data_IF_241788410523
#
_entry.id   IF_241788410523
#
_cell.length_a   1.000
_cell.length_b   1.000
_cell.length_c   1.000
_cell.angle_alpha   90.00
_cell.angle_beta   90.00
_cell.angle_gamma   90.00
#
_symmetry.space_group_name_H-M   'P 1'
#
loop_
_entity.id
_entity.type
_entity.pdbx_description
1 polymer ?
#
# COMPACT_ATOMS: atom_id res chain seq x y z
N UNK A 1 35.86 -77.17 31.50
CA UNK A 1 34.98 -76.87 32.45
C UNK A 1 33.80 -76.66 31.92
N UNK A 2 32.51 -76.93 32.04
CA UNK A 2 31.37 -76.96 31.27
C UNK A 2 30.47 -76.05 31.90
N UNK A 3 29.51 -74.86 30.73
CA UNK A 3 27.94 -74.44 30.98
C UNK A 3 28.08 -73.39 30.81
N UNK A 4 27.42 -72.90 30.00
CA UNK A 4 26.11 -72.48 29.67
C UNK A 4 25.01 -71.79 30.24
N UNK A 5 24.61 -70.94 29.87
CA UNK A 5 23.58 -70.17 29.05
C UNK A 5 23.04 -68.96 29.75
N UNK A 6 22.74 -68.25 29.07
CA UNK A 6 21.33 -67.64 28.07
C UNK A 6 21.46 -66.55 27.12
N UNK A 7 21.05 -66.85 25.92
CA UNK A 7 20.73 -65.62 25.03
C UNK A 7 19.38 -65.08 25.41
N UNK A 8 19.06 -63.99 25.03
CA UNK A 8 17.66 -63.47 25.03
C UNK A 8 17.53 -62.57 23.64
N UNK A 9 17.40 -63.15 22.72
CA UNK A 9 16.85 -61.96 21.35
C UNK A 9 15.86 -60.80 21.57
N UNK A 10 16.52 -59.75 21.29
CA UNK A 10 15.22 -58.52 21.10
C UNK A 10 14.81 -58.95 20.08
N UNK A 11 13.37 -58.93 19.70
CA UNK A 11 12.87 -59.18 18.68
C UNK A 11 12.71 -58.01 18.31
N UNK A 12 13.06 -57.45 17.10
CA UNK A 12 12.06 -56.40 16.29
C UNK A 12 10.78 -55.83 16.04
N UNK A 13 10.53 -54.57 16.68
CA UNK A 13 9.13 -54.42 16.62
C UNK A 13 8.97 -54.19 15.09
N UNK A 14 8.62 -54.58 13.74
CA UNK A 14 7.88 -54.24 12.99
C UNK A 14 6.65 -53.46 13.31
N UNK A 15 6.70 -52.14 13.40
CA UNK A 15 5.96 -50.89 13.16
C UNK A 15 5.46 -51.41 11.50
N UNK A 16 3.68 -52.03 11.72
CA UNK A 16 2.79 -51.84 10.40
C UNK A 16 2.42 -50.40 11.03
N UNK A 17 2.63 -49.77 9.62
CA UNK A 17 2.37 -47.88 8.73
C UNK A 17 0.92 -48.38 8.59
N UNK A 18 0.18 -48.38 9.69
CA UNK A 18 -1.30 -48.57 8.97
C UNK A 18 -1.32 -47.08 8.15
N UNK A 19 -2.29 -46.75 7.39
CA UNK A 19 -3.20 -45.26 6.95
C UNK A 19 -2.44 -44.46 5.98
N UNK A 20 -2.40 -44.45 4.90
CA UNK A 20 -1.92 -43.29 3.53
C UNK A 20 -2.62 -42.14 4.48
N UNK A 21 -1.44 -41.50 5.02
CA UNK A 21 -1.25 -39.46 4.72
C UNK A 21 -2.27 -39.25 3.48
N UNK A 22 -3.26 -38.90 3.18
CA UNK A 22 -3.68 -38.49 2.44
C UNK A 22 -3.52 -37.12 1.87
N UNK A 23 -2.13 -37.17 1.26
CA UNK A 23 -1.72 -35.73 0.87
C UNK A 23 -3.11 -34.89 0.36
N UNK A 24 -3.29 -33.91 1.15
CA UNK A 24 -4.20 -32.88 1.17
C UNK A 24 -3.71 -32.38 0.01
N UNK A 25 -4.49 -32.53 -1.41
CA UNK A 25 -3.93 -31.83 -2.25
C UNK A 25 -4.91 -30.69 -2.35
N UNK A 26 -4.80 -30.01 -1.80
CA UNK A 26 -5.08 -28.56 -1.61
C UNK A 26 -4.29 -28.02 -2.38
N UNK A 27 -5.30 -28.30 -4.24
CA UNK A 27 -5.07 -27.18 -4.61
C UNK A 27 -5.36 -25.72 -3.86
N UNK A 28 -4.31 -24.85 -4.12
CA UNK A 28 -3.95 -23.37 -3.59
C UNK A 28 -4.71 -23.18 -4.88
N UNK A 29 -6.07 -22.93 -5.05
CA UNK A 29 -7.08 -22.35 -6.23
C UNK A 29 -6.75 -21.19 -5.47
N UNK A 30 -5.54 -20.19 -6.12
CA UNK A 30 -6.41 -18.82 -5.44
C UNK A 30 -7.52 -18.63 -6.18
N UNK A 31 -8.83 -18.73 -5.73
CA UNK A 31 -9.73 -18.27 -6.86
C UNK A 31 -9.34 -16.98 -7.24
N UNK A 32 -9.11 -16.41 -8.44
CA UNK A 32 -8.83 -15.09 -9.46
C UNK A 32 -7.79 -14.35 -9.21
N UNK A 33 -6.59 -14.75 -9.10
CA UNK A 33 -5.31 -13.25 -9.75
C UNK A 33 -4.55 -14.11 -10.03
N UNK A 34 -4.38 -14.01 -11.54
CA UNK A 34 -2.96 -14.42 -12.13
C UNK A 34 -2.01 -12.95 -12.03
N UNK A 35 -0.25 -13.69 -11.55
CA UNK A 35 0.60 -12.47 -11.65
C UNK A 35 0.84 -12.00 -12.39
N UNK A 36 0.92 -10.70 -12.58
CA UNK A 36 1.30 -9.62 -13.51
C UNK A 36 2.44 -8.63 -13.39
N UNK A 37 2.63 -8.36 -14.54
CA UNK A 37 4.43 -7.68 -14.52
C UNK A 37 3.63 -6.04 -14.74
N UNK A 38 3.90 -4.73 -14.86
CA UNK A 38 3.76 -3.51 -14.83
C UNK A 38 5.05 -3.17 -15.38
N UNK A 39 5.33 -2.16 -16.28
CA UNK A 39 6.64 -1.38 -16.34
C UNK A 39 6.19 -0.24 -15.77
N UNK A 40 6.89 0.68 -15.94
CA UNK A 40 7.23 2.20 -14.65
C UNK A 40 6.31 3.03 -15.43
N UNK A 41 5.77 2.77 -16.65
CA UNK A 41 4.87 3.73 -17.21
C UNK A 41 3.38 3.26 -16.79
N UNK A 42 2.92 1.66 -16.59
CA UNK A 42 1.82 1.24 -17.16
C UNK A 42 1.77 1.53 -15.31
N UNK A 43 0.13 1.45 -15.71
CA UNK A 43 -0.97 1.42 -14.47
C UNK A 43 -1.59 0.10 -14.83
N UNK A 44 -2.31 -0.27 -13.59
CA UNK A 44 -3.26 -1.72 -13.70
C UNK A 44 -4.35 -1.17 -14.20
N UNK A 45 -4.87 -1.79 -15.29
CA UNK A 45 -6.07 -1.79 -15.98
C UNK A 45 -6.24 -0.42 -16.53
N UNK A 46 -4.75 0.49 -16.99
CA UNK A 46 -4.74 1.50 -17.18
C UNK A 46 -5.15 2.58 -16.44
N UNK A 47 -5.37 2.80 -14.92
CA UNK A 47 -6.03 3.74 -14.09
C UNK A 47 -4.37 4.53 -13.80
N UNK A 48 -4.56 5.65 -14.80
CA UNK A 48 -3.99 6.72 -14.29
C UNK A 48 -4.39 7.66 -13.85
N UNK A 49 -4.17 8.26 -12.59
CA UNK A 49 -5.15 9.48 -11.94
C UNK A 49 -4.60 10.99 -11.84
N UNK A 50 -4.58 11.65 -12.46
CA UNK A 50 -4.18 13.55 -13.22
C UNK A 50 -4.99 13.88 -12.44
N UNK A 51 -3.92 14.39 -11.12
CA UNK A 51 -4.71 15.20 -9.96
C UNK A 51 -3.72 16.57 -10.14
N UNK A 52 -4.50 17.75 -10.83
CA UNK A 52 -3.34 18.78 -10.88
C UNK A 52 -2.27 19.07 -11.58
N UNK A 53 -2.59 17.78 -12.67
CA UNK A 53 -0.99 18.02 -13.23
C UNK A 53 -0.66 17.00 -13.26
N UNK A 54 -0.22 16.17 -11.97
CA UNK A 54 0.99 15.00 -11.30
C UNK A 54 0.07 13.77 -11.34
N UNK A 55 0.48 13.07 -12.03
CA UNK A 55 0.13 11.43 -12.21
C UNK A 55 -0.18 10.70 -11.20
N UNK A 56 -0.78 10.19 -10.64
CA UNK A 56 -0.86 9.17 -9.59
C UNK A 56 -1.54 7.31 -10.44
N UNK A 57 -0.09 6.84 -10.79
CA UNK A 57 -0.71 5.61 -11.46
C UNK A 57 -0.69 4.57 -10.82
N UNK A 58 -2.28 3.96 -10.30
CA UNK A 58 -2.24 2.53 -9.89
C UNK A 58 -1.78 1.37 -10.32
N UNK A 59 -0.40 1.04 -9.51
CA UNK A 59 0.29 -0.22 -9.74
C UNK A 59 -0.37 -1.68 -9.27
N UNK A 60 -1.18 -1.38 -8.03
CA UNK A 60 -1.76 -2.61 -7.47
C UNK A 60 -3.46 -2.12 -7.01
N UNK A 61 -4.23 -2.81 -7.47
CA UNK A 61 -6.02 -2.09 -7.20
C UNK A 61 -6.11 -3.18 -5.95
N UNK A 62 -7.15 -2.53 -4.79
CA UNK A 62 -7.90 -3.51 -3.91
C UNK A 62 -8.54 -5.01 -5.24
N UNK A 63 -9.04 -4.37 -6.35
CA UNK A 63 -9.13 -5.65 -6.86
C UNK A 63 -8.60 -6.66 -7.56
N UNK A 64 -6.85 -6.26 -7.05
CA UNK A 64 -5.48 -7.28 -7.02
C UNK A 64 -5.72 -8.16 -5.50
N UNK A 65 -6.20 -7.29 -4.61
CA UNK A 65 -5.89 -7.93 -2.84
C UNK A 65 -6.75 -7.87 -2.26
N UNK A 66 -8.32 -8.34 -2.84
CA UNK A 66 -9.41 -8.11 -2.05
C UNK A 66 -9.70 -7.10 -0.85
N UNK A 67 -9.13 -5.80 -1.52
CA UNK A 67 -9.29 -4.87 -0.89
C UNK A 67 -8.69 -4.78 0.60
N UNK A 68 -7.64 -5.54 0.32
CA UNK A 68 -6.28 -5.79 1.42
C UNK A 68 -5.46 -3.94 1.20
N UNK A 69 -4.79 -4.02 0.23
CA UNK A 69 -4.11 -3.01 -0.17
C UNK A 69 -4.04 -2.63 -1.78
N UNK A 70 -3.68 -0.96 -1.80
CA UNK A 70 -4.13 -0.10 -3.25
C UNK A 70 -2.27 0.63 -3.30
N UNK A 71 -1.57 0.35 -4.54
CA UNK A 71 0.08 0.68 -4.37
C UNK A 71 0.14 1.19 -5.80
N UNK A 72 0.50 2.87 -5.46
CA UNK A 72 0.04 4.11 -6.43
C UNK A 72 1.78 4.21 -6.70
N UNK A 73 1.99 4.81 -7.75
CA UNK A 73 3.46 5.40 -8.25
C UNK A 73 2.81 6.99 -8.69
N UNK A 74 3.62 7.85 -7.86
CA UNK A 74 3.61 9.09 -8.24
C UNK A 74 4.40 10.16 -8.54
N UNK A 75 3.80 11.18 -9.48
CA UNK A 75 5.03 12.15 -10.46
C UNK A 75 4.51 13.48 -9.63
N UNK A 76 5.31 14.01 -9.35
CA UNK A 76 5.76 15.29 -8.52
C UNK A 76 6.18 16.35 -9.10
N UNK A 77 6.38 17.88 -8.81
CA UNK A 77 7.04 18.86 -9.26
C UNK A 77 7.11 19.44 -7.93
N UNK A 78 8.28 20.53 -7.94
CA UNK A 78 8.47 21.54 -6.86
C UNK A 78 6.79 22.33 -6.64
N UNK A 79 6.71 22.77 -5.46
CA UNK A 79 6.04 22.90 -4.64
C UNK A 79 4.74 22.24 -4.21
N UNK A 80 4.41 21.09 -5.08
CA UNK A 80 2.92 20.38 -5.29
C UNK A 80 3.46 19.83 -3.80
N UNK A 81 1.83 19.93 -3.53
CA UNK A 81 1.83 19.55 -1.87
C UNK A 81 0.12 19.42 -1.76
N UNK A 82 -0.09 18.66 -0.74
CA UNK A 82 -1.56 18.16 -0.75
C UNK A 82 -2.18 19.05 0.64
N UNK A 83 -3.45 19.39 0.73
CA UNK A 83 -3.76 19.82 1.92
C UNK A 83 -3.68 19.07 2.75
N UNK A 84 -3.45 19.70 4.67
CA UNK A 84 -3.17 19.18 5.76
C UNK A 84 -4.57 17.69 5.36
N UNK A 85 -4.70 16.93 5.51
CA UNK A 85 -6.00 15.79 5.98
C UNK A 85 -5.67 14.65 6.98
N UNK A 86 -6.98 13.70 7.16
CA UNK A 86 -6.85 12.49 7.69
C UNK A 86 -7.58 11.90 7.22
N UNK A 87 -7.22 10.59 6.97
CA UNK A 87 -7.35 9.44 6.78
C UNK A 87 -8.14 8.32 7.73
N UNK A 88 -9.52 8.32 8.18
CA UNK A 88 -10.23 7.55 9.03
C UNK A 88 -9.90 6.26 8.94
N UNK A 89 -10.00 5.79 7.80
CA UNK A 89 -10.26 4.46 7.54
C UNK A 89 -8.88 3.73 6.72
N UNK A 90 -7.98 4.18 6.51
CA UNK A 90 -6.84 3.55 5.50
C UNK A 90 -5.64 4.38 6.36
N UNK A 91 -4.49 3.42 6.86
CA UNK A 91 -3.35 3.73 7.18
C UNK A 91 -2.33 4.22 5.18
N UNK A 92 -1.57 5.50 5.39
CA UNK A 92 -1.06 5.23 4.52
C UNK A 92 0.82 5.30 4.30
N UNK A 93 1.02 4.74 3.46
CA UNK A 93 2.69 4.93 3.71
C UNK A 93 3.17 5.48 2.32
N UNK A 94 4.71 6.55 2.28
CA UNK A 94 5.08 6.69 1.11
C UNK A 94 6.59 6.37 1.51
N UNK A 95 7.13 5.66 0.25
CA UNK A 95 8.95 5.97 -0.13
C UNK A 95 9.23 6.65 -0.93
N UNK A 96 10.50 7.17 -1.26
CA UNK A 96 10.60 8.12 -1.88
C UNK A 96 11.78 7.28 -2.52
N UNK A 97 11.21 7.65 -4.22
CA UNK A 97 12.73 6.97 -5.13
C UNK A 97 13.15 7.86 -5.61
N UNK A 98 12.60 8.97 -5.70
CA UNK A 98 13.67 10.73 -6.09
C UNK A 98 12.85 11.76 -5.61
N UNK A 99 14.33 12.40 -5.31
CA UNK A 99 13.84 13.90 -5.10
C UNK A 99 13.82 14.35 -3.79
N UNK A 100 13.45 15.29 -2.85
CA UNK A 100 13.02 15.80 -2.07
C UNK A 100 11.99 15.98 -1.40
N UNK A 101 11.11 16.01 -0.09
CA UNK A 101 10.07 15.94 0.07
C UNK A 101 9.83 15.83 1.72
N UNK A 102 8.88 17.32 1.85
CA UNK A 102 8.95 17.35 3.54
C UNK A 102 7.44 16.55 4.01
N UNK A 103 7.90 16.08 4.41
CA UNK A 103 6.11 15.46 5.38
C UNK A 103 6.33 16.48 6.50
N UNK A 104 4.72 16.54 7.35
CA UNK A 104 4.35 17.34 8.32
C UNK A 104 3.51 15.76 8.93
N UNK A 105 3.84 15.30 10.06
CA UNK A 105 2.64 13.93 10.80
C UNK A 105 2.49 14.78 11.81
N UNK A 106 1.22 14.86 11.98
CA UNK A 106 0.64 15.89 13.38
C UNK A 106 1.36 16.97 13.28
N UNK A 107 2.47 16.99 14.64
CA UNK A 107 3.06 18.22 14.71
C UNK A 107 4.58 18.21 14.15
N UNK A 108 5.17 17.10 13.93
CA UNK A 108 6.68 16.79 13.77
C UNK A 108 6.58 16.84 12.05
N UNK A 109 7.68 17.24 11.41
CA UNK A 109 8.37 17.89 10.74
C UNK A 109 9.46 16.87 9.62
N UNK A 110 9.51 16.18 9.13
CA UNK A 110 10.66 15.39 8.42
C UNK A 110 10.92 15.33 6.68
N UNK A 111 12.61 16.39 6.82
CA UNK A 111 12.34 16.26 5.14
C UNK A 111 12.82 14.44 4.87
N UNK A 112 12.49 14.17 3.41
CA UNK A 112 12.89 12.80 3.43
C UNK A 112 13.36 12.78 2.13
N UNK A 113 14.18 12.21 1.63
CA UNK A 113 15.02 11.82 0.10
C UNK A 113 14.89 10.70 -0.35
N UNK A 114 15.23 10.70 -1.65
CA UNK A 114 15.63 8.91 -2.07
C UNK A 114 16.06 8.00 -1.18
N UNK A 115 14.98 6.83 -1.19
CA UNK A 115 15.38 5.93 -0.31
C UNK A 115 14.98 5.90 1.44
N UNK A 116 13.79 7.20 1.62
CA UNK A 116 13.38 7.17 2.93
C UNK A 116 12.19 6.56 2.71
N UNK A 117 11.89 6.53 3.47
CA UNK A 117 10.09 6.24 4.20
C UNK A 117 9.51 6.64 5.26
N UNK A 118 7.98 7.13 5.20
CA UNK A 118 7.34 7.68 5.89
C UNK A 118 6.02 6.92 5.92
N UNK A 119 5.77 6.60 7.25
CA UNK A 119 4.42 5.56 7.50
C UNK A 119 3.37 6.64 8.32
N UNK A 120 2.47 6.90 7.59
CA UNK A 120 1.49 7.67 8.14
C UNK A 120 0.04 6.90 8.46
N UNK A 121 -0.05 6.76 10.06
CA UNK A 121 -1.44 5.96 10.28
C UNK A 121 -2.60 6.73 10.89
N UNK A 122 -3.68 5.99 10.45
CA UNK A 122 -4.92 6.18 9.74
C UNK A 122 -5.09 7.40 11.53
N UNK A 123 -5.87 8.30 11.41
CA UNK A 123 -6.42 9.20 12.35
C UNK A 123 -5.25 10.63 12.29
N UNK A 124 -3.91 10.09 12.06
CA UNK A 124 -3.03 11.42 12.77
C UNK A 124 -2.89 11.88 10.86
N UNK A 125 -3.23 13.80 11.31
CA UNK A 125 -3.66 14.53 9.84
C UNK A 125 -1.76 14.29 9.51
N UNK A 126 -1.64 14.64 8.49
CA UNK A 126 -0.10 14.50 7.37
C UNK A 126 -0.86 15.39 6.11
N UNK A 127 0.31 15.93 5.68
CA UNK A 127 0.80 16.72 4.05
C UNK A 127 2.15 16.49 4.02
N UNK A 128 2.50 16.72 2.96
CA UNK A 128 3.66 16.98 1.97
C UNK A 128 3.97 17.88 1.21
N UNK A 129 5.48 18.21 1.09
CA UNK A 129 5.52 19.47 0.15
C UNK A 129 6.33 18.87 -0.27
N UNK A 130 6.97 19.21 -2.22
CA UNK A 130 7.83 18.75 -2.26
C UNK A 130 8.98 19.71 -2.71
N UNK A 131 10.12 19.78 -2.51
CA UNK A 131 10.77 20.62 -2.15
C UNK A 131 12.10 20.87 -3.64
N UNK A 132 12.21 19.54 -3.91
CA UNK A 132 13.25 19.28 -5.22
C UNK A 132 12.37 19.82 -6.43
N UNK A 133 13.04 20.13 -7.60
CA UNK A 133 12.44 20.12 -8.94
C UNK A 133 11.52 19.28 -9.61
N UNK A 134 11.36 18.06 -9.59
CA UNK A 134 10.83 16.91 -9.63
C UNK A 134 10.61 15.92 -8.78
N UNK A 135 9.74 15.30 -7.98
CA UNK A 135 9.75 14.00 -7.35
C UNK A 135 8.73 12.73 -7.62
N UNK A 136 9.69 11.62 -7.04
CA UNK A 136 8.76 10.04 -7.50
C UNK A 136 8.66 9.41 -6.11
N UNK A 137 7.53 9.26 -6.21
CA UNK A 137 7.25 8.40 -4.80
C UNK A 137 6.10 7.08 -4.69
N UNK A 138 6.67 6.07 -4.11
CA UNK A 138 5.82 5.08 -4.19
C UNK A 138 4.79 4.77 -2.88
N UNK A 139 3.82 5.14 -2.71
CA UNK A 139 2.48 5.36 -2.07
C UNK A 139 1.95 3.51 -1.94
N UNK A 140 1.05 3.65 -0.62
CA UNK A 140 0.11 2.87 -0.50
C UNK A 140 -0.78 2.89 0.55
N UNK A 141 -1.90 2.59 0.51
CA UNK A 141 -3.46 2.49 1.72
C UNK A 141 -3.39 1.32 1.82
N UNK A 142 -3.83 1.11 2.99
CA UNK A 142 -4.47 -0.57 4.10
C UNK A 142 -5.65 -0.11 4.64
N UNK A 143 -6.59 -0.34 4.85
CA UNK A 143 -7.19 -1.63 3.23
C UNK A 143 -7.41 -0.15 1.89
N UNK A 144 -7.40 -1.20 1.06
CA UNK A 144 -7.82 -0.35 -0.31
C UNK A 144 -9.34 -0.35 -0.20
N UNK A 145 -9.27 1.13 -1.31
CA UNK A 145 -10.45 1.32 -2.11
C UNK A 145 -10.97 2.70 -1.79
N UNK A 146 -11.03 3.52 -0.70
CA UNK A 146 -11.61 5.01 -0.48
C UNK A 146 -10.22 5.65 -1.00
N UNK A 147 -8.97 5.71 -1.13
CA UNK A 147 -7.88 5.97 -1.97
C UNK A 147 -8.37 6.10 -3.79
N UNK A 148 -8.29 4.80 -3.70
CA UNK A 148 -8.60 4.38 -5.18
C UNK A 148 -10.00 5.36 -5.93
N UNK A 149 -10.73 5.22 -4.92
CA UNK A 149 -12.27 5.99 -5.13
C UNK A 149 -12.54 7.46 -5.34
N UNK A 150 -11.44 8.22 -4.43
CA UNK A 150 -10.96 9.70 -3.80
C UNK A 150 -10.59 10.12 -5.56
N UNK A 151 -9.11 9.26 -5.70
CA UNK A 151 -8.05 9.81 -6.92
C UNK A 151 -8.90 9.96 -8.55
N UNK A 152 -9.82 8.74 -8.76
CA UNK A 152 -10.62 8.38 -9.35
C UNK A 152 -11.46 9.78 -9.38
N UNK A 153 -12.67 9.80 -8.81
CA UNK A 153 -13.43 10.88 -8.40
C UNK A 153 -12.69 12.69 -8.43
N UNK A 154 -11.51 12.87 -8.41
CA UNK A 154 -10.63 13.75 -8.28
C UNK A 154 -10.40 14.38 -9.51
N UNK A 155 -9.73 13.27 -10.51
CA UNK A 155 -9.24 12.72 -11.74
C UNK A 155 -10.50 13.25 -12.49
N UNK A 156 -11.53 13.44 -12.23
CA UNK A 156 -12.69 13.68 -13.46
C UNK A 156 -13.53 14.90 -12.80
N UNK A 157 -12.81 15.60 -12.08
CA UNK A 157 -13.17 16.61 -11.70
C UNK A 157 -12.60 17.63 -12.45
N UNK A 158 -13.64 18.75 -13.11
CA UNK A 158 -13.57 19.78 -13.96
C UNK A 158 -12.96 21.54 -13.72
N UNK A 159 -11.87 21.70 -13.66
CA UNK A 159 -11.25 23.10 -13.00
C UNK A 159 -10.65 22.74 -11.79
N UNK A 160 -10.54 24.17 -11.45
CA UNK A 160 -9.61 24.23 -10.09
C UNK A 160 -11.09 24.15 -8.49
N UNK A 161 -11.37 23.53 -8.10
CA UNK A 161 -11.98 23.55 -6.78
C UNK A 161 -11.72 24.61 -5.64
N UNK A 162 -12.99 25.51 -5.28
CA UNK A 162 -13.22 25.89 -4.27
C UNK A 162 -12.49 25.41 -2.98
N UNK A 163 -12.59 25.73 -2.15
CA UNK A 163 -12.26 25.48 -0.77
C UNK A 163 -13.16 24.70 -0.28
N UNK A 164 -14.24 25.71 0.00
CA UNK A 164 -15.54 24.60 0.01
C UNK A 164 -15.92 23.21 -0.51
N UNK A 165 -15.75 23.54 -1.50
CA UNK A 165 -16.36 22.37 -2.55
C UNK A 165 -15.30 21.35 -2.22
N UNK A 166 -13.70 21.43 -2.09
CA UNK A 166 -12.99 20.21 -1.70
C UNK A 166 -12.99 19.90 -0.17
N UNK A 167 -13.56 20.76 1.01
CA UNK A 167 -14.04 20.55 2.03
C UNK A 167 -15.36 19.16 2.07
N UNK A 168 -16.53 19.73 1.01
CA UNK A 168 -17.53 18.49 1.10
C UNK A 168 -16.67 17.42 0.31
N UNK A 169 -16.05 17.75 -0.84
CA UNK A 169 -15.55 16.56 -1.32
C UNK A 169 -14.70 15.42 -0.59
N UNK A 170 -13.62 16.18 0.44
CA UNK A 170 -13.01 15.27 1.04
C UNK A 170 -14.10 14.29 2.46
N UNK A 171 -14.68 14.94 2.83
CA UNK A 171 -16.08 14.45 3.63
C UNK A 171 -17.25 13.48 2.99
N UNK A 172 -17.41 13.41 1.67
CA UNK A 172 -17.63 12.62 1.15
C UNK A 172 -16.91 11.57 0.40
N UNK A 173 -15.87 11.28 0.66
CA UNK A 173 -14.99 10.36 1.16
C UNK A 173 -14.64 9.81 2.27
N UNK A 174 -15.41 10.36 3.20
CA UNK A 174 -14.88 9.64 4.39
C UNK A 174 -13.24 10.61 5.09
N UNK A 175 -12.87 11.28 4.52
CA UNK A 175 -11.45 11.88 4.69
C UNK A 175 -11.75 13.75 5.51
N UNK A 176 -10.89 13.50 6.36
CA UNK A 176 -10.71 14.96 7.14
C UNK A 176 -10.13 15.72 6.39
N UNK A 177 -10.86 16.90 6.10
CA UNK A 177 -9.47 18.28 5.44
C UNK A 177 -9.65 19.33 6.42
N UNK A 178 -8.25 19.41 7.42
CA UNK A 178 -8.31 19.99 8.65
C UNK A 178 -7.12 20.80 8.91
N UNK A 179 -6.75 21.11 7.04
CA UNK A 179 -5.57 22.69 7.19
C UNK A 179 -5.89 22.73 5.32
N UNK A 180 -4.89 24.20 5.16
CA UNK A 180 -4.47 24.19 3.87
C UNK A 180 -2.88 23.23 3.63
N UNK A 181 -2.77 23.29 2.51
CA UNK A 181 -1.63 22.55 1.56
C UNK A 181 -0.08 23.39 2.80
N UNK A 182 1.09 22.91 3.04
CA UNK A 182 1.88 23.29 2.98
C UNK A 182 2.72 24.09 1.92
N UNK A 183 3.03 25.38 2.51
CA UNK A 183 3.91 26.81 1.71
C UNK A 183 5.12 26.50 2.01
N UNK A 184 6.51 27.00 0.90
CA UNK A 184 8.03 27.43 1.25
C UNK A 184 8.12 28.51 1.78
#
# INVERSE_FOLDING_TARGET
MENQTRRKTLKSLTATVVGGAILNNQSFAMENQKPFVLRESEARFGDVYTIFGMDKLLKISGKDTNNQLSLFFGYYVKNDSAPMHVHYHEDEEFYVLEGEVLFQVGDERHTLKSGDMVFLPRNIAHTYLVLSEKAKMLFMTTPSGKTEAFFKSLSEMKGRPTSEQMQAFFKAHDLGLVGPPLTK
#
